data_IF_269267454225
#
_entry.id   IF_269267454225
#
_cell.length_a   1.000
_cell.length_b   1.000
_cell.length_c   1.000
_cell.angle_alpha   90.00
_cell.angle_beta   90.00
_cell.angle_gamma   90.00
#
_symmetry.space_group_name_H-M   'P 1'
#
loop_
_entity.id
_entity.type
_entity.pdbx_description
1 polymer ?
#
# COMPACT_ATOMS: atom_id res chain seq x y z
N UNK A 1 4.42 15.61 -39.91
CA UNK A 1 4.76 17.17 -39.16
C UNK A 1 3.04 16.66 -38.35
N UNK A 2 2.11 15.99 -38.86
CA UNK A 2 1.14 15.67 -38.33
C UNK A 2 0.89 14.49 -37.66
N UNK A 3 2.07 13.41 -37.84
CA UNK A 3 1.89 12.35 -36.99
C UNK A 3 2.22 12.51 -35.34
N UNK A 4 3.26 13.63 -35.17
CA UNK A 4 3.59 14.33 -33.80
C UNK A 4 2.47 14.90 -32.92
N UNK A 5 1.62 15.46 -34.13
CA UNK A 5 0.55 16.39 -33.49
C UNK A 5 -0.38 15.27 -32.79
N UNK A 6 -0.79 14.68 -33.68
CA UNK A 6 -2.13 13.51 -33.27
C UNK A 6 -1.66 12.54 -32.10
N UNK A 7 -0.16 11.87 -32.28
CA UNK A 7 -0.10 11.87 -30.99
C UNK A 7 0.26 12.48 -29.54
N UNK A 8 0.37 13.56 -29.59
CA UNK A 8 0.33 14.84 -28.60
C UNK A 8 -1.38 15.38 -28.47
N UNK A 9 -2.40 15.10 -29.43
CA UNK A 9 -3.45 15.35 -29.07
C UNK A 9 -4.05 13.95 -28.28
N UNK A 10 -3.84 12.95 -28.09
CA UNK A 10 -3.46 11.51 -27.65
C UNK A 10 -3.41 11.23 -26.30
N UNK A 11 -2.02 12.02 -25.83
CA UNK A 11 -1.52 12.18 -24.43
C UNK A 11 -1.97 13.42 -23.82
N UNK A 12 -2.98 14.32 -24.87
CA UNK A 12 -3.69 15.68 -24.41
C UNK A 12 -5.17 14.99 -23.30
N UNK A 13 -5.64 14.09 -24.51
CA UNK A 13 -6.76 13.97 -23.58
C UNK A 13 -6.82 12.62 -22.48
N UNK A 14 -5.84 12.24 -21.98
CA UNK A 14 -5.90 10.89 -21.11
C UNK A 14 -5.37 11.61 -19.75
N UNK A 15 -4.52 13.06 -19.78
CA UNK A 15 -4.26 13.08 -18.69
C UNK A 15 -5.05 14.48 -17.86
N UNK A 16 -4.93 14.81 -16.63
CA UNK A 16 -5.21 15.62 -16.04
C UNK A 16 -4.72 17.27 -15.94
N UNK A 17 -5.94 17.71 -16.06
CA UNK A 17 -5.36 19.47 -16.42
C UNK A 17 -4.10 19.93 -16.24
N UNK A 18 -4.07 19.62 -14.49
CA UNK A 18 -2.79 20.17 -13.97
C UNK A 18 -1.56 19.65 -14.21
N UNK A 19 -1.74 18.66 -15.00
CA UNK A 19 0.05 17.34 -15.34
C UNK A 19 0.05 18.61 -16.85
N UNK A 20 -1.26 18.26 -17.63
CA UNK A 20 -1.16 19.39 -18.85
C UNK A 20 -0.49 20.65 -19.00
N UNK A 21 -0.82 21.55 -18.18
CA UNK A 21 -0.22 22.85 -18.32
C UNK A 21 1.86 22.91 -17.58
N UNK A 22 1.94 21.71 -16.84
CA UNK A 22 3.45 21.10 -16.71
C UNK A 22 4.06 21.00 -18.11
N UNK A 23 3.39 20.69 -19.08
CA UNK A 23 4.29 19.70 -20.03
C UNK A 23 3.45 20.32 -21.67
N UNK A 24 3.00 21.37 -21.69
CA UNK A 24 2.24 22.18 -22.66
C UNK A 24 3.02 22.51 -23.53
N UNK A 25 4.37 22.91 -22.83
CA UNK A 25 5.52 24.18 -23.83
C UNK A 25 6.56 23.21 -24.31
N UNK A 26 6.45 21.80 -24.33
CA UNK A 26 7.50 20.75 -24.29
C UNK A 26 7.73 20.61 -26.26
N UNK A 27 8.68 21.24 -27.07
CA UNK A 27 8.86 21.44 -28.05
C UNK A 27 8.68 19.80 -28.91
N UNK A 28 9.23 18.55 -28.38
CA UNK A 28 9.11 17.51 -28.95
C UNK A 28 7.83 16.58 -27.99
N UNK A 29 7.42 15.73 -28.11
CA UNK A 29 6.17 14.69 -27.84
C UNK A 29 6.87 13.86 -27.12
N UNK A 30 8.34 13.20 -27.24
CA UNK A 30 8.91 12.53 -26.20
C UNK A 30 9.71 12.83 -25.15
N UNK A 31 9.64 14.24 -24.90
CA UNK A 31 10.15 15.26 -24.02
C UNK A 31 8.87 15.39 -23.23
N UNK A 32 7.86 15.43 -23.68
CA UNK A 32 6.11 15.61 -22.75
C UNK A 32 6.11 14.36 -22.41
N UNK A 33 6.18 13.50 -22.79
CA UNK A 33 5.57 12.26 -22.15
C UNK A 33 6.83 11.64 -21.16
N UNK A 34 8.31 11.98 -21.36
CA UNK A 34 9.22 11.61 -20.57
C UNK A 34 8.88 12.45 -19.20
N UNK A 35 8.58 13.68 -19.10
CA UNK A 35 8.32 14.95 -17.87
C UNK A 35 6.60 14.07 -17.36
N UNK A 36 5.84 14.00 -18.34
CA UNK A 36 4.76 13.25 -17.60
C UNK A 36 5.08 11.71 -16.71
N UNK A 37 5.57 11.07 -17.55
CA UNK A 37 6.26 9.60 -16.69
C UNK A 37 6.74 9.87 -15.13
N UNK A 38 7.79 11.11 -15.29
CA UNK A 38 8.40 11.62 -14.11
C UNK A 38 7.56 11.77 -13.41
N UNK A 39 6.41 12.73 -13.58
CA UNK A 39 5.75 13.25 -12.45
C UNK A 39 4.99 12.07 -12.18
N UNK A 40 3.82 11.61 -12.62
CA UNK A 40 3.54 10.13 -11.93
C UNK A 40 4.03 9.08 -11.16
N UNK A 41 5.48 8.77 -11.97
CA UNK A 41 6.09 8.00 -10.53
C UNK A 41 6.52 8.74 -9.78
N UNK A 42 7.07 10.07 -9.73
CA UNK A 42 7.31 10.66 -8.23
C UNK A 42 6.64 10.70 -7.43
N UNK A 43 5.12 11.03 -7.94
CA UNK A 43 3.69 10.68 -7.32
C UNK A 43 3.60 9.34 -6.22
N UNK A 44 3.60 8.39 -7.44
CA UNK A 44 4.08 7.22 -6.86
C UNK A 44 4.75 6.89 -6.18
N UNK A 45 6.55 7.13 -5.96
CA UNK A 45 7.30 7.11 -4.97
C UNK A 45 6.54 7.46 -3.59
N UNK A 46 6.21 8.55 -3.58
CA UNK A 46 5.40 9.53 -2.57
C UNK A 46 4.49 8.72 -1.98
N UNK A 47 3.46 8.18 -2.90
CA UNK A 47 2.41 7.23 -2.34
C UNK A 47 2.51 6.45 -1.75
N UNK A 48 3.77 5.52 -2.02
CA UNK A 48 4.24 4.32 -1.47
C UNK A 48 4.79 4.68 -0.36
N UNK A 49 6.09 5.87 0.22
CA UNK A 49 6.62 6.54 1.07
C UNK A 49 5.27 6.77 2.28
N UNK A 50 4.06 7.42 1.66
CA UNK A 50 2.92 7.73 2.67
C UNK A 50 2.26 6.47 3.10
N UNK A 51 2.07 5.24 2.27
CA UNK A 51 1.36 4.18 2.75
C UNK A 51 2.24 3.41 4.32
N UNK A 52 3.92 3.17 3.75
CA UNK A 52 4.25 2.66 4.51
C UNK A 52 4.31 3.26 5.76
N UNK A 53 4.41 4.91 5.97
CA UNK A 53 4.12 5.91 6.71
C UNK A 53 3.16 5.60 7.94
N UNK A 54 1.90 5.38 7.31
CA UNK A 54 0.62 4.95 7.84
C UNK A 54 0.45 3.74 8.38
N UNK A 55 1.20 2.74 7.62
CA UNK A 55 1.66 1.57 7.88
C UNK A 55 1.78 1.40 9.74
N UNK A 56 3.24 1.90 9.21
CA UNK A 56 3.83 2.20 11.02
C UNK A 56 3.18 3.35 11.25
N UNK A 57 2.50 4.03 11.49
CA UNK A 57 1.80 4.52 12.51
C UNK A 57 0.41 4.03 13.17
N UNK A 58 -0.05 3.12 12.08
CA UNK A 58 -1.38 2.59 12.47
C UNK A 58 -1.27 2.13 14.29
N UNK A 59 -1.87 2.08 14.95
CA UNK A 59 -1.98 1.35 16.31
C UNK A 59 -3.45 0.80 16.30
N UNK A 60 -3.61 -0.44 17.15
CA UNK A 60 -4.79 -0.80 17.07
C UNK A 60 -5.22 0.19 19.11
N UNK A 61 -6.12 1.06 19.08
CA UNK A 61 -6.68 1.07 20.37
C UNK A 61 -7.91 0.53 21.09
N UNK A 62 -7.76 0.44 22.03
CA UNK A 62 -8.70 -0.58 23.02
C UNK A 62 -9.89 -0.49 22.58
N UNK A 63 -10.09 0.51 22.37
CA UNK A 63 -11.94 0.70 22.09
C UNK A 63 -12.08 0.40 20.62
N UNK A 64 -11.13 0.30 19.97
CA UNK A 64 -10.95 -0.14 18.18
C UNK A 64 -12.11 -1.06 18.27
N UNK A 65 -12.63 -1.29 16.87
CA UNK A 65 -12.85 -2.74 16.40
C UNK A 65 -12.17 -3.26 15.29
N UNK A 66 -11.17 -4.29 16.73
CA UNK A 66 -10.12 -4.96 15.83
C UNK A 66 -10.57 -5.48 14.10
N UNK A 67 -11.87 -6.05 13.86
CA UNK A 67 -11.89 -6.48 12.67
C UNK A 67 -11.51 -5.14 11.52
N UNK A 68 -11.99 -3.94 11.94
CA UNK A 68 -11.90 -3.18 11.53
C UNK A 68 -10.06 -2.65 11.14
N UNK A 69 -9.64 -2.58 12.21
CA UNK A 69 -8.35 -2.22 12.29
C UNK A 69 -7.57 -3.41 11.48
N UNK A 70 -7.71 -4.68 11.49
CA UNK A 70 -6.94 -5.61 10.53
C UNK A 70 -6.82 -5.51 9.41
N UNK A 71 -8.24 -5.08 8.55
CA UNK A 71 -8.99 -5.19 7.29
C UNK A 71 -8.25 -3.62 6.75
N UNK A 72 -7.90 -2.66 7.56
CA UNK A 72 -7.56 -1.01 6.71
C UNK A 72 -5.86 -1.74 6.82
N UNK A 73 -5.43 -2.65 8.02
CA UNK A 73 -3.57 -3.01 7.45
C UNK A 73 -3.43 -3.95 6.38
N UNK A 74 -4.25 -4.37 6.17
CA UNK A 74 -4.63 -5.90 5.25
C UNK A 74 -4.62 -4.49 3.51
N UNK A 75 -5.23 -3.51 3.88
CA UNK A 75 -5.79 -2.73 2.89
C UNK A 75 -4.60 -1.87 2.26
N UNK A 76 -3.73 -1.46 3.05
CA UNK A 76 -2.55 -0.96 2.92
C UNK A 76 -1.39 -1.77 2.19
N UNK A 77 -1.66 -2.40 2.92
CA UNK A 77 -0.68 -3.85 2.44
C UNK A 77 -0.41 -4.17 0.90
N UNK A 78 -1.69 -4.30 0.64
CA UNK A 78 -2.55 -4.78 -1.02
C UNK A 78 -2.16 -3.78 -1.44
N UNK A 79 -2.19 -2.74 -1.77
CA UNK A 79 -2.14 -1.33 -2.26
C UNK A 79 -0.27 -0.88 -2.46
N UNK A 80 0.54 -1.39 -1.80
CA UNK A 80 2.08 -1.81 -1.35
C UNK A 80 2.63 -2.80 -2.37
N UNK A 81 1.76 -4.08 -2.19
CA UNK A 81 2.32 -5.27 -2.73
C UNK A 81 1.41 -4.94 -4.32
N UNK A 82 0.66 -3.92 -4.85
CA UNK A 82 -0.07 -3.58 -5.89
C UNK A 82 1.07 -2.73 -7.09
N UNK A 83 1.76 -2.03 -5.75
CA UNK A 83 2.77 -0.65 -6.21
C UNK A 83 4.13 -1.11 -6.85
N UNK A 84 4.40 -2.65 -6.23
CA UNK A 84 5.74 -3.55 -6.38
C UNK A 84 6.60 -2.99 -5.30
N UNK A 85 6.26 -1.76 -4.69
CA UNK A 85 6.96 -1.44 -3.23
C UNK A 85 7.27 -2.92 -2.44
N UNK A 86 8.65 -3.01 -2.27
CA UNK A 86 9.17 -4.50 -2.16
C UNK A 86 8.14 -4.95 -0.67
N UNK A 87 7.60 -6.29 -0.71
CA UNK A 87 6.69 -7.09 0.10
C UNK A 87 7.50 -8.22 1.15
N UNK A 88 8.69 -7.69 1.62
CA UNK A 88 8.98 -8.63 2.69
C UNK A 88 7.80 -9.20 3.60
N UNK A 89 6.75 -10.22 3.20
CA UNK A 89 6.35 -10.68 3.98
C UNK A 89 6.45 -10.65 5.74
N UNK A 90 7.41 -10.87 6.44
CA UNK A 90 8.23 -10.91 7.66
C UNK A 90 8.24 -9.43 8.34
N UNK A 91 8.25 -8.10 7.83
CA UNK A 91 8.24 -6.95 7.84
C UNK A 91 6.68 -6.67 8.06
N UNK A 92 5.71 -7.02 6.91
CA UNK A 92 4.44 -6.81 7.77
C UNK A 92 3.38 -7.47 8.82
N UNK A 93 3.92 -8.73 9.05
CA UNK A 93 4.17 -9.67 10.04
C UNK A 93 4.49 -9.03 11.54
N UNK A 94 5.92 -8.29 11.50
CA UNK A 94 6.06 -7.29 12.59
C UNK A 94 5.04 -5.94 12.91
N UNK A 95 4.81 -5.43 11.59
CA UNK A 95 4.55 -4.49 11.65
C UNK A 95 2.75 -4.31 12.11
N UNK A 96 2.24 -5.78 11.67
CA UNK A 96 0.72 -6.45 12.59
C UNK A 96 1.26 -6.42 13.91
N UNK A 97 2.06 -6.76 14.25
CA UNK A 97 2.14 -7.47 15.86
C UNK A 97 2.35 -6.59 16.76
N UNK A 98 3.34 -5.26 16.19
CA UNK A 98 3.39 -3.69 16.88
C UNK A 98 2.44 -3.24 17.02
N UNK A 99 1.22 -3.14 15.75
CA UNK A 99 0.22 -2.45 15.86
C UNK A 99 -0.72 -3.10 16.99
N UNK A 100 -0.61 -4.14 17.80
CA UNK A 100 -1.59 -4.71 18.24
C UNK A 100 -0.77 -4.38 19.58
N UNK A 101 0.36 -4.08 19.63
CA UNK A 101 1.09 -4.74 21.35
C UNK A 101 0.52 -3.96 22.37
N UNK A 102 -0.61 -3.09 22.36
CA UNK A 102 -1.10 -3.32 23.18
C UNK A 102 -2.28 -4.19 24.14
N UNK A 103 -2.87 -5.15 22.98
CA UNK A 103 -4.12 -6.13 23.07
C UNK A 103 -2.69 -7.69 22.74
N UNK A 104 -1.69 -7.44 23.28
CA UNK A 104 -0.59 -8.41 22.88
C UNK A 104 -1.12 -9.59 23.36
N UNK A 105 -1.47 -9.50 25.61
CA UNK A 105 -1.98 -10.48 25.81
C UNK A 105 -3.18 -10.99 25.91
N UNK A 106 -4.16 -10.61 25.18
CA UNK A 106 -5.08 -10.67 24.51
C UNK A 106 -5.16 -11.66 24.08
N UNK A 107 -4.86 -12.11 22.54
CA UNK A 107 -4.28 -12.64 21.37
C UNK A 107 -3.27 -13.10 21.46
N UNK A 108 -1.69 -13.38 22.86
CA UNK A 108 -0.64 -14.33 22.89
C UNK A 108 -1.30 -15.76 22.32
N UNK A 109 -2.35 -16.10 22.91
CA UNK A 109 -2.67 -18.14 22.42
C UNK A 109 -2.84 -17.96 21.32
N UNK A 110 -3.42 -16.89 20.27
CA UNK A 110 -3.71 -17.08 18.94
C UNK A 110 -2.15 -16.91 18.22
N UNK A 111 -1.17 -15.89 18.43
CA UNK A 111 -0.65 -16.16 18.12
C UNK A 111 0.86 -17.09 18.06
N UNK A 112 0.56 -17.69 19.51
CA UNK A 112 1.05 -19.01 19.64
C UNK A 112 0.65 -20.21 18.96
N UNK A 113 -0.58 -20.04 19.03
CA UNK A 113 -1.29 -21.05 17.70
C UNK A 113 -0.72 -21.44 16.33
N UNK A 114 -0.83 -20.25 15.76
CA UNK A 114 -0.36 -19.87 14.16
C UNK A 114 1.43 -20.30 14.26
N UNK A 115 1.75 -19.66 15.62
CA UNK A 115 3.01 -19.99 15.28
C UNK A 115 3.76 -21.42 15.52
N UNK A 116 3.10 -22.11 16.34
CA UNK A 116 2.74 -23.23 16.22
C UNK A 116 1.84 -24.21 15.04
N UNK A 117 1.40 -23.81 14.38
CA UNK A 117 0.77 -24.48 13.27
C UNK A 117 2.10 -24.27 11.61
N UNK A 118 2.74 -23.24 11.85
CA UNK A 118 3.64 -22.96 10.51
C UNK A 118 4.72 -22.80 11.56
N UNK A 119 5.32 -23.83 10.72
CA UNK A 119 6.84 -24.44 10.78
C UNK A 119 7.35 -23.63 9.43
N UNK A 120 6.98 -23.52 8.83
CA UNK A 120 7.67 -21.97 7.30
C UNK A 120 6.28 -21.07 7.32
N UNK A 121 7.29 -20.01 6.83
CA UNK A 121 6.63 -18.78 6.17
C UNK A 121 5.00 -18.37 6.49
N UNK A 122 4.70 -17.12 7.91
CA UNK A 122 3.45 -16.71 8.26
C UNK A 122 3.00 -15.83 6.85
N UNK A 123 1.95 -16.86 6.31
CA UNK A 123 0.73 -15.98 5.75
C UNK A 123 0.13 -14.73 6.24
N UNK A 124 0.23 -13.55 5.40
CA UNK A 124 -0.64 -12.63 6.09
C UNK A 124 -1.84 -12.95 6.09
N UNK A 125 -2.56 -13.65 5.13
CA UNK A 125 -3.69 -13.35 5.44
C UNK A 125 -4.38 -14.91 6.43
N UNK A 126 -3.45 -15.83 6.97
CA UNK A 126 -3.87 -16.95 7.94
C UNK A 126 -4.21 -16.08 8.64
N UNK A 127 -2.90 -15.31 9.29
CA UNK A 127 -2.37 -14.72 10.53
C UNK A 127 -3.74 -13.26 11.12
N UNK A 128 -4.65 -12.94 9.88
CA UNK A 128 -5.01 -12.10 9.82
C UNK A 128 -6.75 -12.31 10.46
N UNK A 129 -6.91 -13.86 9.63
CA UNK A 129 -8.02 -14.47 9.86
C UNK A 129 -8.10 -14.99 10.81
N UNK A 130 -7.01 -15.92 11.76
CA UNK A 130 -7.22 -15.99 12.94
C UNK A 130 -6.95 -15.18 14.29
N UNK A 131 -6.63 -13.98 14.05
CA UNK A 131 -6.67 -12.83 15.15
C UNK A 131 -8.69 -12.27 14.95
N UNK A 132 -8.80 -12.55 13.91
CA UNK A 132 -10.47 -11.82 13.73
C UNK A 132 -11.46 -12.78 14.69
N UNK A 133 -10.77 -14.23 14.59
CA UNK A 133 -11.95 -15.14 14.46
C UNK A 133 -12.04 -14.72 16.12
N UNK A 134 -10.73 -14.63 16.63
CA UNK A 134 -10.34 -14.62 18.28
C UNK A 134 -11.83 -13.40 18.80
N UNK A 135 -11.62 -12.72 17.95
CA UNK A 135 -12.45 -11.31 18.30
C UNK A 135 -14.04 -11.21 18.39
N UNK A 136 -14.28 -11.87 17.29
CA UNK A 136 -15.76 -12.67 17.37
C UNK A 136 -16.31 -13.93 18.57
N UNK A 137 -14.63 -14.07 19.43
CA UNK A 137 -15.35 -15.07 20.30
C UNK A 137 -15.23 -14.52 21.79
#
# INVERSE_FOLDING_TARGET
KSEQAVIKQGIISVILDSLFLKVKGEAMTKVMWEKMKSEYEKKSKMVTVNLHQKLQDEQCTEEGDMKTHLTKLQSICKNLITMKADSDNDNFVTIVLRSLSALFETYLSVFIGISTLLSKTLDLDIMLQGISDKADQ
#
